data_IF_542292206511
#
_entry.id   IF_542292206511
#
_cell.length_a   1.000
_cell.length_b   1.000
_cell.length_c   1.000
_cell.angle_alpha   90.00
_cell.angle_beta   90.00
_cell.angle_gamma   90.00
#
_symmetry.space_group_name_H-M   'P 1'
#
loop_
_entity.id
_entity.type
_entity.pdbx_description
1 polymer ?
#
# COMPACT_ATOMS: atom_id res chain seq x y z
N UNK A 1 -14.38 -72.91 24.69
CA UNK A 1 -13.11 -72.76 23.19
C UNK A 1 -13.43 -71.31 22.95
N UNK A 2 -12.46 -70.32 23.54
CA UNK A 2 -11.12 -70.01 22.48
C UNK A 2 -10.93 -70.44 21.06
N UNK A 3 -11.02 -68.63 20.11
CA UNK A 3 -10.39 -68.18 19.65
C UNK A 3 -10.97 -67.02 18.51
N UNK A 4 -11.12 -66.26 18.22
CA UNK A 4 -9.81 -65.79 17.92
C UNK A 4 -10.58 -64.66 16.40
N UNK A 5 -10.13 -63.42 16.43
CA UNK A 5 -10.08 -62.84 14.89
C UNK A 5 -11.31 -61.57 15.07
N UNK A 6 -11.74 -60.31 14.54
CA UNK A 6 -10.94 -59.41 14.22
C UNK A 6 -11.60 -58.03 14.46
N UNK A 7 -10.77 -57.42 15.07
CA UNK A 7 -10.83 -55.73 15.86
C UNK A 7 -11.39 -55.24 14.05
N UNK A 8 -12.18 -55.03 13.71
CA UNK A 8 -12.62 -53.54 12.49
C UNK A 8 -13.11 -52.77 13.62
N UNK A 9 -11.98 -51.90 13.61
CA UNK A 9 -11.46 -50.49 14.26
C UNK A 9 -11.96 -50.29 12.68
N UNK A 10 -12.99 -49.33 12.65
CA UNK A 10 -13.68 -48.69 11.47
C UNK A 10 -12.81 -47.08 11.78
N UNK A 11 -11.58 -47.04 11.69
CA UNK A 11 -11.41 -45.34 11.48
C UNK A 11 -11.56 -45.30 10.53
N UNK A 12 -12.99 -44.18 10.03
CA UNK A 12 -12.89 -43.25 9.01
C UNK A 12 -12.14 -42.40 9.27
N UNK A 13 -11.00 -42.61 7.96
CA UNK A 13 -10.19 -41.31 7.78
C UNK A 13 -11.03 -40.28 7.72
N UNK A 14 -11.18 -39.02 8.01
CA UNK A 14 -11.74 -38.14 7.11
C UNK A 14 -10.99 -37.32 6.34
N UNK A 15 -10.35 -37.82 4.96
CA UNK A 15 -9.71 -37.32 3.69
C UNK A 15 -10.33 -36.04 4.35
N UNK A 16 -9.93 -34.78 4.89
CA UNK A 16 -9.85 -33.22 4.52
C UNK A 16 -8.75 -32.90 3.27
N UNK A 17 -9.39 -33.06 2.02
CA UNK A 17 -8.91 -32.31 1.35
C UNK A 17 -8.61 -31.10 1.39
N UNK A 18 -6.97 -31.11 1.95
CA UNK A 18 -6.45 -29.73 1.52
C UNK A 18 -6.49 -29.89 0.33
N UNK A 19 -7.66 -28.52 -0.55
CA UNK A 19 -7.15 -27.53 -1.29
C UNK A 19 -6.36 -26.68 -0.94
N UNK A 20 -5.18 -27.31 -1.64
CA UNK A 20 -4.12 -26.43 -2.02
C UNK A 20 -4.59 -25.85 -2.72
N UNK A 21 -4.80 -24.58 -2.42
CA UNK A 21 -5.05 -23.10 -2.99
C UNK A 21 -3.57 -23.00 -4.02
N UNK A 22 -3.46 -22.89 -4.63
CA UNK A 22 -2.23 -22.15 -6.06
C UNK A 22 -1.90 -21.23 -5.34
N UNK A 23 -0.31 -21.65 -4.43
CA UNK A 23 -0.26 -20.31 -3.59
C UNK A 23 0.73 -19.66 -4.45
N UNK A 24 0.32 -18.02 -4.77
CA UNK A 24 1.15 -16.96 -5.29
C UNK A 24 2.16 -17.27 -4.99
N UNK A 25 3.34 -17.25 -6.40
CA UNK A 25 4.55 -17.24 -6.42
C UNK A 25 5.32 -15.99 -7.19
N UNK A 26 6.19 -16.02 -6.74
CA UNK A 26 7.33 -15.19 -6.99
C UNK A 26 8.32 -15.11 -8.38
N UNK A 27 8.14 -14.08 -9.22
CA UNK A 27 8.09 -14.35 -10.41
C UNK A 27 6.84 -14.44 -11.79
N UNK A 28 6.08 -14.79 -10.91
CA UNK A 28 4.62 -14.84 -11.76
C UNK A 28 3.77 -14.07 -10.93
N UNK A 29 3.43 -14.06 -9.42
CA UNK A 29 2.10 -12.94 -8.74
C UNK A 29 2.83 -11.78 -8.12
N UNK A 30 4.27 -11.85 -8.11
CA UNK A 30 4.79 -10.72 -7.00
C UNK A 30 6.42 -10.95 -7.50
N UNK A 31 6.96 -10.20 -7.45
CA UNK A 31 8.47 -9.73 -7.25
C UNK A 31 9.37 -9.46 -6.06
N UNK A 32 9.99 -10.13 -6.31
CA UNK A 32 11.30 -10.08 -4.51
C UNK A 32 12.35 -9.20 -4.95
N UNK A 33 12.59 -8.21 -4.12
CA UNK A 33 13.15 -7.37 -4.47
C UNK A 33 14.87 -7.91 -4.27
N UNK A 34 16.03 -7.74 -4.94
CA UNK A 34 16.74 -8.07 -4.98
C UNK A 34 17.79 -7.55 -3.31
N UNK A 35 17.31 -6.71 -2.87
CA UNK A 35 17.61 -6.24 -1.52
C UNK A 35 16.52 -5.50 -0.73
N UNK A 36 16.37 -5.77 0.50
CA UNK A 36 14.84 -5.25 1.33
C UNK A 36 15.03 -3.97 1.30
N UNK A 37 13.75 -2.97 1.28
CA UNK A 37 13.86 -2.17 1.75
C UNK A 37 13.72 -1.88 3.04
N UNK A 38 14.70 -1.27 4.12
CA UNK A 38 14.35 -1.54 5.74
C UNK A 38 13.20 -0.70 5.90
N UNK A 39 12.03 -1.12 6.62
CA UNK A 39 10.96 -0.84 7.09
C UNK A 39 11.17 -1.00 8.72
N UNK A 40 10.66 -0.02 10.13
CA UNK A 40 10.04 0.06 10.98
C UNK A 40 10.18 -1.12 11.91
N UNK A 41 11.29 -1.39 12.57
CA UNK A 41 11.40 -3.10 13.56
C UNK A 41 10.50 -2.58 14.88
N UNK A 42 9.42 -2.32 14.60
CA UNK A 42 7.99 -2.31 15.51
C UNK A 42 6.58 -3.49 15.81
N UNK A 43 7.37 -4.43 15.16
CA UNK A 43 6.69 -6.19 15.23
C UNK A 43 5.63 -5.91 14.11
N UNK A 44 5.64 -5.00 13.32
CA UNK A 44 4.22 -4.81 12.52
C UNK A 44 5.05 -5.65 11.02
N UNK A 45 3.88 -5.64 9.99
CA UNK A 45 4.13 -5.51 9.09
C UNK A 45 3.57 -4.75 8.01
N UNK A 46 4.51 -3.82 7.00
CA UNK A 46 4.51 -2.71 6.61
C UNK A 46 4.29 -3.04 5.18
N UNK A 47 2.97 -2.45 4.78
CA UNK A 47 2.39 -2.43 3.18
C UNK A 47 2.60 -0.71 2.89
N UNK A 48 3.36 -0.84 1.62
CA UNK A 48 3.04 0.43 1.65
C UNK A 48 2.54 0.42 0.07
N UNK A 49 2.01 1.60 -0.97
CA UNK A 49 1.30 1.99 -1.61
C UNK A 49 2.25 3.04 -2.12
N UNK A 50 2.99 2.62 -3.64
CA UNK A 50 3.42 3.59 -4.52
C UNK A 50 2.31 4.10 -5.46
N UNK A 51 1.91 5.34 -5.49
CA UNK A 51 1.34 5.62 -6.23
C UNK A 51 1.09 7.45 -6.72
N UNK A 52 0.42 7.96 -7.76
CA UNK A 52 0.23 9.10 -7.80
C UNK A 52 -1.31 9.48 -7.79
N UNK A 53 -1.39 10.82 -7.74
CA UNK A 53 -3.00 11.43 -7.51
C UNK A 53 -3.46 11.47 -9.44
N UNK A 54 -2.47 11.59 -9.82
CA UNK A 54 -3.02 11.96 -11.78
C UNK A 54 -2.56 10.41 -12.23
N UNK A 55 -2.91 9.35 -11.76
CA UNK A 55 -2.66 8.01 -12.41
C UNK A 55 -4.44 7.62 -12.17
N UNK A 56 -4.75 7.33 -13.39
CA UNK A 56 -5.95 6.64 -13.75
C UNK A 56 -5.82 5.55 -12.82
N UNK A 57 -5.37 4.36 -12.86
CA UNK A 57 -5.17 3.34 -12.33
C UNK A 57 -5.24 3.35 -10.89
N UNK A 58 -4.48 4.56 -10.34
CA UNK A 58 -4.43 4.43 -8.78
C UNK A 58 -5.56 4.92 -8.25
N UNK A 59 -6.27 5.53 -9.06
CA UNK A 59 -7.79 6.55 -8.88
C UNK A 59 -8.52 5.25 -8.48
N UNK A 60 -8.82 4.40 -9.77
CA UNK A 60 -9.54 2.99 -9.56
C UNK A 60 -9.28 2.10 -8.42
N UNK A 61 -8.09 2.00 -8.40
CA UNK A 61 -7.33 1.17 -6.73
C UNK A 61 -8.02 1.85 -5.77
N UNK A 62 -8.54 2.83 -5.33
CA UNK A 62 -9.41 3.60 -4.12
C UNK A 62 -10.62 3.03 -3.93
N UNK A 63 -11.17 2.44 -5.25
CA UNK A 63 -12.34 1.81 -5.07
C UNK A 63 -12.24 0.70 -4.07
N UNK A 64 -11.14 -0.54 -4.18
CA UNK A 64 -11.34 -1.66 -3.73
C UNK A 64 -9.68 -1.22 -2.65
N UNK A 65 -9.10 -0.88 -2.28
CA UNK A 65 -7.94 -0.81 -1.41
C UNK A 65 -8.75 0.21 -0.15
N UNK A 66 -9.66 1.08 -0.68
CA UNK A 66 -9.93 1.82 0.96
C UNK A 66 -10.62 0.81 1.73
N UNK A 67 -11.91 0.39 1.07
CA UNK A 67 -12.72 -0.89 2.13
C UNK A 67 -11.52 -2.15 2.41
N UNK A 68 -10.71 -2.31 1.80
CA UNK A 68 -9.55 -3.24 2.13
C UNK A 68 -8.70 -3.03 3.59
N UNK A 69 -8.35 -1.41 3.03
CA UNK A 69 -7.41 -1.19 4.52
C UNK A 69 -8.38 -0.86 6.11
N UNK A 70 -9.22 -0.86 5.91
CA UNK A 70 -10.08 -1.32 6.78
C UNK A 70 -10.53 -2.35 7.53
N UNK A 71 -10.01 -3.39 6.84
CA UNK A 71 -9.82 -4.70 7.58
C UNK A 71 -8.31 -5.38 7.81
N UNK A 72 -7.94 -4.82 7.87
CA UNK A 72 -6.90 -4.50 8.13
C UNK A 72 -6.04 -4.61 9.81
N UNK A 73 -5.63 -6.20 9.79
CA UNK A 73 -5.85 -5.89 11.48
C UNK A 73 -4.44 -5.10 12.13
N UNK A 74 -4.66 -5.07 13.65
CA UNK A 74 -3.64 -4.07 14.09
C UNK A 74 -1.89 -4.03 14.02
N UNK A 75 -1.45 -5.74 13.82
CA UNK A 75 -0.06 -5.70 13.36
C UNK A 75 0.04 -5.86 11.98
N UNK A 76 -0.54 -4.94 11.21
CA UNK A 76 -0.19 -4.19 9.30
C UNK A 76 -0.56 -2.75 9.57
N UNK A 77 0.59 -2.29 9.74
CA UNK A 77 0.39 -0.62 9.32
C UNK A 77 0.81 -0.25 7.58
N UNK A 78 -0.31 0.37 7.20
CA UNK A 78 -0.28 0.45 5.77
C UNK A 78 0.32 2.10 6.01
N UNK A 79 0.93 2.64 4.89
CA UNK A 79 1.39 4.03 3.72
C UNK A 79 1.07 4.34 3.02
N UNK A 80 1.38 5.19 2.34
CA UNK A 80 1.03 6.07 0.53
C UNK A 80 2.61 5.67 0.79
N UNK A 81 3.22 5.65 -0.70
CA UNK A 81 4.58 6.86 -1.12
C UNK A 81 4.17 7.17 -2.40
N UNK A 82 4.29 8.60 -2.71
CA UNK A 82 3.90 9.18 -3.75
C UNK A 82 5.00 8.86 -4.91
N UNK A 83 4.80 8.44 -5.64
CA UNK A 83 6.03 8.07 -6.68
C UNK A 83 6.24 9.93 -7.47
N UNK A 84 7.52 10.30 -7.63
CA UNK A 84 8.19 11.47 -7.99
C UNK A 84 8.36 11.41 -9.67
N UNK A 85 8.43 10.25 -10.83
CA UNK A 85 8.81 10.62 -11.79
C UNK A 85 8.66 11.82 -12.83
N UNK A 86 8.08 12.56 -12.51
CA UNK A 86 8.12 13.96 -13.34
C UNK A 86 7.44 15.43 -12.36
N UNK A 87 7.39 16.39 -12.63
CA UNK A 87 7.16 17.94 -12.28
C UNK A 87 5.78 17.54 -11.84
N UNK A 88 4.61 16.99 -12.39
CA UNK A 88 3.85 17.08 -11.91
C UNK A 88 3.49 16.38 -10.91
N UNK A 89 4.53 14.80 -11.05
CA UNK A 89 4.17 13.81 -10.02
C UNK A 89 5.00 14.35 -8.64
N UNK A 90 6.26 15.50 -9.17
CA UNK A 90 6.65 16.15 -7.20
C UNK A 90 5.36 16.65 -7.15
N UNK A 91 5.01 18.07 -7.71
CA UNK A 91 3.86 18.55 -7.01
C UNK A 91 2.76 17.97 -6.44
N UNK A 92 2.45 16.68 -6.73
CA UNK A 92 1.35 15.84 -6.08
C UNK A 92 2.13 15.22 -4.97
N UNK A 93 3.21 14.53 -4.96
CA UNK A 93 4.50 14.37 -3.87
C UNK A 93 3.92 15.33 -2.73
N UNK A 94 4.77 16.64 -3.33
CA UNK A 94 4.64 17.71 -2.09
C UNK A 94 2.51 17.87 -1.79
N UNK A 95 2.14 17.70 -2.29
CA UNK A 95 0.70 17.96 -1.39
C UNK A 95 0.52 16.60 -0.86
N UNK A 96 0.85 15.58 -0.74
CA UNK A 96 0.37 14.61 -0.33
C UNK A 96 1.25 14.64 0.87
N UNK A 97 2.66 15.14 0.99
CA UNK A 97 3.25 15.05 2.44
C UNK A 97 2.84 16.57 3.26
N UNK A 98 2.66 17.78 2.55
CA UNK A 98 2.07 18.67 3.10
C UNK A 98 0.39 17.75 4.07
N UNK A 99 -0.33 17.67 3.26
CA UNK A 99 -1.59 17.37 3.78
C UNK A 99 -1.41 15.97 5.05
N UNK A 100 -0.17 15.47 5.28
CA UNK A 100 -0.03 14.75 6.34
C UNK A 100 0.93 15.57 7.17
N UNK A 101 1.74 16.54 7.08
CA UNK A 101 2.45 17.46 7.83
C UNK A 101 0.92 17.73 8.81
N UNK A 102 -0.03 18.44 7.92
CA UNK A 102 -1.25 19.15 8.29
C UNK A 102 -2.18 18.17 9.25
N UNK A 103 -2.02 16.77 9.11
CA UNK A 103 -2.98 16.11 9.71
C UNK A 103 -4.67 15.88 9.11
N UNK A 104 -4.90 16.32 7.82
CA UNK A 104 -5.56 16.41 6.91
C UNK A 104 -5.38 14.95 6.35
N UNK A 105 -4.30 14.47 5.84
CA UNK A 105 -4.65 13.54 4.76
C UNK A 105 -5.76 12.21 4.71
N UNK A 106 -5.77 11.85 6.08
CA UNK A 106 -7.25 10.83 5.85
C UNK A 106 -8.21 11.14 5.45
N UNK A 107 -8.78 12.58 5.81
CA UNK A 107 -9.68 13.56 5.35
C UNK A 107 -9.68 13.98 3.79
N UNK A 108 -8.69 14.27 3.01
CA UNK A 108 -8.32 14.70 2.05
C UNK A 108 -7.42 13.75 0.98
N UNK A 109 -6.90 12.68 1.19
CA UNK A 109 -6.73 11.66 -0.08
C UNK A 109 -7.49 11.44 -0.73
N UNK A 110 -8.55 10.85 -0.66
CA UNK A 110 -9.53 10.66 -1.68
C UNK A 110 -10.24 12.16 -2.69
N UNK A 111 -10.35 13.16 -1.49
CA UNK A 111 -10.73 14.75 -2.57
C UNK A 111 -9.87 14.74 -3.39
N UNK A 112 -8.74 14.60 -3.46
CA UNK A 112 -7.46 15.20 -3.91
C UNK A 112 -7.34 14.29 -5.15
N UNK A 113 -7.65 13.15 -5.16
CA UNK A 113 -7.57 11.89 -6.06
C UNK A 113 -8.62 12.59 -7.04
N UNK A 114 -9.98 12.54 -6.26
CA UNK A 114 -11.64 13.53 -6.93
C UNK A 114 -11.36 14.67 -8.01
N UNK A 115 -10.52 15.66 -7.32
CA UNK A 115 -10.21 16.46 -8.07
C UNK A 115 -9.52 16.61 -9.15
N UNK A 116 -8.39 15.74 -8.99
CA UNK A 116 -7.31 15.84 -10.27
C UNK A 116 -8.62 14.58 -11.31
N UNK A 117 -8.63 13.72 -11.02
CA UNK A 117 -8.98 12.71 -11.89
C UNK A 117 -10.63 12.85 -13.08
N UNK A 118 -11.70 13.63 -11.96
CA UNK A 118 -12.75 13.36 -12.44
C UNK A 118 -13.33 15.19 -12.53
N UNK A 119 -12.79 16.29 -11.86
CA UNK A 119 -13.48 17.42 -11.63
C UNK A 119 -11.95 18.52 -12.60
N UNK A 120 -11.07 17.43 -12.99
CA UNK A 120 -10.02 18.26 -14.39
C UNK A 120 -9.39 19.34 -13.48
N UNK A 121 -9.02 19.39 -11.72
CA UNK A 121 -8.52 20.47 -11.42
C UNK A 121 -7.17 19.92 -11.20
N UNK A 122 -5.96 20.70 -11.48
CA UNK A 122 -4.59 20.01 -11.80
C UNK A 122 -3.62 19.99 -10.42
N UNK A 123 -4.00 20.90 -9.67
CA UNK A 123 -3.61 21.16 -8.04
C UNK A 123 -1.51 20.92 -8.53
N UNK A 124 -1.20 21.86 -9.36
CA UNK A 124 0.16 21.20 -9.65
C UNK A 124 0.71 22.83 -9.51
N UNK A 125 0.19 23.70 -8.78
CA UNK A 125 0.51 25.09 -8.38
C UNK A 125 0.58 24.86 -7.04
N UNK A 126 1.69 25.95 -5.64
CA UNK A 126 1.32 25.71 -4.66
C UNK A 126 0.10 26.67 -4.27
N UNK A 127 -0.34 27.34 -5.18
CA UNK A 127 -1.51 28.69 -4.73
C UNK A 127 -2.80 27.20 -4.72
N UNK A 128 -2.85 26.52 -6.23
CA UNK A 128 -3.62 25.57 -6.31
C UNK A 128 -4.05 25.11 -5.06
N UNK A 129 -3.16 24.20 -4.79
CA UNK A 129 -2.78 23.47 -3.83
C UNK A 129 -3.42 24.05 -2.29
N UNK A 130 -2.86 25.24 -1.84
CA UNK A 130 -3.06 25.75 -0.66
C UNK A 130 -4.77 26.08 -0.58
N UNK A 131 -5.13 26.45 -2.11
CA UNK A 131 -6.98 27.06 -1.40
C UNK A 131 -7.41 25.61 -1.85
N UNK A 132 -7.12 24.95 -2.28
CA UNK A 132 -7.95 23.24 -1.95
C UNK A 132 -7.77 22.94 -0.61
N UNK A 133 -6.83 22.97 0.13
CA UNK A 133 -6.70 22.52 1.82
C UNK A 133 -7.44 23.88 1.98
N UNK A 134 -7.00 24.92 2.56
CA UNK A 134 -8.10 25.54 2.93
C UNK A 134 -9.38 25.37 2.46
N UNK A 135 -9.99 25.71 1.28
CA UNK A 135 -11.77 24.84 1.29
C UNK A 135 -12.00 23.89 1.36
N UNK A 136 -11.37 23.10 1.07
CA UNK A 136 -12.34 21.43 1.45
C UNK A 136 -11.40 20.94 2.53
N UNK A 137 -10.89 21.34 3.49
CA UNK A 137 -10.29 20.91 5.10
C UNK A 137 -9.78 21.65 5.75
N UNK A 138 -10.01 23.38 5.94
CA UNK A 138 -10.29 24.24 6.76
C UNK A 138 -8.83 24.88 7.35
N UNK A 139 -7.64 24.43 6.41
CA UNK A 139 -6.63 24.85 7.05
C UNK A 139 -6.23 26.11 6.61
N UNK A 140 -5.64 27.19 7.86
CA UNK A 140 -5.15 28.70 7.33
C UNK A 140 -4.20 28.70 6.35
N UNK A 141 -4.39 29.58 5.55
CA UNK A 141 -3.07 29.92 4.64
C UNK A 141 -2.05 29.73 5.08
N UNK A 142 -1.84 30.45 6.38
CA UNK A 142 -0.29 30.55 7.35
C UNK A 142 0.15 28.79 7.51
N UNK A 143 -1.04 27.73 7.72
CA UNK A 143 0.23 26.86 8.29
C UNK A 143 0.01 25.73 6.87
N UNK A 144 -0.27 26.00 6.16
CA UNK A 144 -0.26 25.74 4.76
C UNK A 144 0.80 26.10 4.41
N UNK A 145 0.99 27.43 3.92
CA UNK A 145 2.63 27.79 4.01
C UNK A 145 3.54 27.49 4.80
N UNK A 146 3.73 27.30 6.05
CA UNK A 146 4.91 26.64 6.95
C UNK A 146 4.48 25.20 6.71
N UNK A 147 3.64 24.64 6.64
CA UNK A 147 3.78 23.39 6.42
C UNK A 147 4.68 22.81 5.04
N UNK A 148 4.39 23.59 4.04
CA UNK A 148 4.67 23.63 2.32
C UNK A 148 6.06 23.98 2.65
N UNK A 149 6.73 24.63 3.20
CA UNK A 149 8.27 25.25 3.51
C UNK A 149 8.71 24.42 4.61
N UNK A 150 8.07 23.29 5.20
CA UNK A 150 8.60 22.92 6.12
C UNK A 150 10.12 21.49 5.83
N UNK A 151 10.71 21.89 6.83
CA UNK A 151 11.97 20.52 7.35
C UNK A 151 11.08 19.38 6.84
N UNK A 152 10.19 19.03 7.65
CA UNK A 152 9.55 17.75 7.61
C UNK A 152 9.06 17.25 6.18
N UNK A 153 8.44 18.10 5.55
CA UNK A 153 7.69 17.85 4.50
C UNK A 153 9.06 17.60 3.35
N UNK A 154 10.35 18.97 3.55
CA UNK A 154 11.30 18.30 2.62
C UNK A 154 11.95 16.96 2.45
N UNK A 155 11.85 16.68 4.14
CA UNK A 155 12.66 15.42 4.68
C UNK A 155 11.66 14.03 3.91
N UNK A 156 10.08 14.02 4.14
CA UNK A 156 9.36 12.99 3.97
C UNK A 156 9.56 13.16 1.85
N UNK A 157 9.76 13.99 1.45
CA UNK A 157 10.13 14.03 -0.09
C UNK A 157 11.17 13.33 -0.42
N UNK A 158 12.55 13.30 0.76
CA UNK A 158 13.22 12.74 -0.07
C UNK A 158 13.35 11.29 0.28
N UNK A 159 12.72 11.03 1.43
CA UNK A 159 12.45 9.58 1.83
C UNK A 159 12.11 8.99 0.79
N UNK A 160 10.58 9.74 0.98
CA UNK A 160 9.61 9.05 -0.55
C UNK A 160 10.64 8.65 -1.97
N UNK A 161 11.07 9.24 -2.63
CA UNK A 161 12.07 9.29 -3.61
C UNK A 161 13.15 8.05 -3.55
N UNK A 162 13.61 8.52 -2.34
CA UNK A 162 14.74 7.58 -1.98
C UNK A 162 14.06 6.14 -2.12
N UNK A 163 13.17 5.30 -1.68
CA UNK A 163 11.98 4.47 -1.38
C UNK A 163 11.55 4.25 -2.72
N UNK A 164 11.05 4.70 -3.39
CA UNK A 164 10.56 4.44 -4.88
C UNK A 164 11.57 4.52 -5.67
N UNK A 165 13.15 5.10 -5.62
CA UNK A 165 14.00 4.20 -6.70
C UNK A 165 14.65 2.59 -6.02
N UNK A 166 14.81 2.48 -4.57
CA UNK A 166 15.43 1.42 -4.10
C UNK A 166 13.98 0.24 -3.99
N UNK A 167 12.69 0.65 -4.28
CA UNK A 167 11.75 -0.54 -4.97
C UNK A 167 12.50 -1.29 -5.92
N UNK A 168 12.66 -0.12 -6.94
CA UNK A 168 13.18 -0.54 -8.29
C UNK A 168 11.87 -0.69 -9.11
N UNK A 169 10.88 0.11 -9.27
CA UNK A 169 9.74 0.53 -9.82
C UNK A 169 9.75 1.46 -10.57
N UNK A 170 8.64 1.01 -12.20
CA UNK A 170 8.93 1.69 -12.86
C UNK A 170 7.58 2.60 -13.39
N UNK A 171 6.42 2.19 -12.35
CA UNK A 171 5.04 2.39 -12.81
C UNK A 171 4.45 2.24 -11.60
N UNK A 172 2.86 2.90 -11.35
CA UNK A 172 2.15 2.55 -10.08
C UNK A 172 0.83 2.14 -10.67
N UNK A 173 -0.27 2.03 -9.92
CA UNK A 173 0.11 1.39 -8.31
C UNK A 173 0.87 0.43 -8.21
N UNK A 174 1.70 0.21 -7.41
CA UNK A 174 2.43 -0.97 -6.84
C UNK A 174 2.17 -0.95 -5.24
N UNK A 175 1.73 -2.17 -5.14
CA UNK A 175 1.75 -2.16 -3.50
C UNK A 175 3.11 -3.70 -2.94
N UNK A 176 3.67 -2.57 -2.05
CA UNK A 176 5.19 -3.27 -1.60
C UNK A 176 5.01 -3.40 -0.06
N UNK A 177 5.48 -5.24 0.32
CA UNK A 177 5.09 -6.03 1.23
C UNK A 177 6.74 -5.84 2.21
N UNK A 178 6.26 -5.65 3.18
CA UNK A 178 7.42 -5.80 3.90
C UNK A 178 9.04 -4.82 3.65
N UNK A 179 8.45 -4.16 2.75
CA UNK A 179 9.89 -3.58 1.75
C UNK A 179 10.99 -4.97 1.03
N UNK A 180 10.05 -5.96 0.94
CA UNK A 180 10.77 -7.00 0.16
C UNK A 180 9.70 -7.29 -0.88
N UNK A 181 8.82 -7.56 -1.01
CA UNK A 181 7.64 -8.06 -2.33
C UNK A 181 7.27 -6.40 -3.06
N UNK A 182 7.12 -6.21 -4.54
CA UNK A 182 6.63 -6.22 -5.23
C UNK A 182 5.25 -6.30 -5.60
N UNK A 183 3.84 -6.03 -5.74
CA UNK A 183 2.87 -6.54 -6.74
C UNK A 183 2.46 -5.40 -7.22
N UNK A 184 1.94 -5.80 -8.21
CA UNK A 184 1.71 -4.67 -9.43
C UNK A 184 0.20 -5.40 -10.12
N UNK A 185 -0.69 -4.69 -10.54
CA UNK A 185 -1.60 -5.35 -11.15
C UNK A 185 -1.13 -6.40 -12.32
N UNK A 186 -0.18 -6.03 -13.54
CA UNK A 186 -0.31 -6.67 -14.63
C UNK A 186 0.24 -8.27 -13.71
N UNK A 187 0.96 -8.30 -12.94
CA UNK A 187 1.77 -9.97 -12.63
C UNK A 187 0.77 -10.43 -11.43
N UNK A 188 -0.50 -9.43 -10.66
CA UNK A 188 -1.28 -10.04 -10.31
C UNK A 188 -2.32 -10.51 -10.31
N UNK A 189 -2.46 -10.10 -11.91
CA UNK A 189 -3.95 -10.40 -12.76
C UNK A 189 -5.36 -9.19 -12.53
N UNK A 190 -4.70 -8.45 -11.96
CA UNK A 190 -5.78 -7.18 -11.51
C UNK A 190 -6.04 -6.37 -10.12
N UNK A 191 -6.78 -5.77 -9.97
CA UNK A 191 -6.79 -4.73 -8.79
C UNK A 191 -7.38 -5.74 -7.74
N UNK A 192 -8.02 -6.61 -7.54
CA UNK A 192 -8.41 -7.52 -6.67
C UNK A 192 -7.43 -8.23 -6.59
N UNK A 193 -6.94 -8.71 -7.24
CA UNK A 193 -5.71 -9.78 -7.24
C UNK A 193 -4.57 -9.72 -6.46
N UNK A 194 -4.34 -8.14 -6.66
CA UNK A 194 -2.90 -7.46 -5.90
C UNK A 194 -3.43 -7.75 -4.84
N UNK A 195 -4.82 -7.86 -4.12
CA UNK A 195 -5.01 -7.29 -2.73
C UNK A 195 -5.06 -8.93 -2.42
N UNK A 196 -5.55 -9.87 -2.68
CA UNK A 196 -5.39 -10.88 -2.49
C UNK A 196 -3.62 -11.71 -2.43
N UNK A 197 -2.82 -11.05 -3.03
CA UNK A 197 -1.74 -11.96 -3.22
C UNK A 197 -0.72 -10.40 -2.14
N UNK A 198 -1.00 -9.51 -1.87
CA UNK A 198 -0.33 -8.72 -0.23
C UNK A 198 -0.73 -9.40 0.57
N UNK A 199 -2.69 -9.77 0.76
CA UNK A 199 -3.04 -11.03 2.08
C UNK A 199 -1.93 -11.67 2.06
N UNK A 200 -1.76 -12.83 1.44
CA UNK A 200 -0.99 -13.93 0.92
C UNK A 200 0.48 -13.58 2.08
N UNK A 201 0.91 -12.73 1.74
CA UNK A 201 2.57 -11.91 1.88
C UNK A 201 2.56 -11.49 3.01
N UNK A 202 1.55 -10.43 3.79
CA UNK A 202 1.48 -10.42 4.72
C UNK A 202 1.11 -11.69 5.86
N UNK A 203 0.44 -12.53 5.74
CA UNK A 203 0.46 -13.70 6.29
C UNK A 203 2.27 -14.56 6.47
N UNK A 204 2.73 -14.39 5.01
CA UNK A 204 4.41 -15.20 5.26
C UNK A 204 5.20 -14.40 6.08
N UNK A 205 4.76 -13.21 5.77
CA UNK A 205 5.83 -12.28 6.75
C UNK A 205 5.46 -11.78 8.43
N UNK A 206 3.89 -12.32 8.84
CA UNK A 206 3.69 -12.66 10.33
C UNK A 206 4.34 -13.74 10.70
N UNK A 207 4.27 -14.78 10.10
CA UNK A 207 4.71 -16.34 10.43
C UNK A 207 6.23 -15.94 10.73
N UNK A 208 7.22 -15.21 10.11
CA UNK A 208 8.00 -14.65 9.41
C UNK A 208 9.00 -13.89 11.18
N UNK A 209 8.19 -12.43 11.72
CA UNK A 209 8.22 -12.07 12.61
C UNK A 209 7.81 -12.67 13.89
N UNK A 210 7.23 -13.98 13.70
CA UNK A 210 7.07 -14.63 15.25
C UNK A 210 8.09 -15.82 15.63
N UNK A 211 8.75 -15.95 14.40
CA UNK A 211 10.02 -17.13 14.39
C UNK A 211 11.01 -16.35 14.76
N UNK A 212 11.28 -14.98 15.04
CA UNK A 212 12.12 -14.36 15.48
C UNK A 212 12.11 -13.96 17.22
#
# INVERSE_FOLDING_TARGET
>A
MLSKLIQWLAAATLLFSVTAHAEFQAGQHYKVLPQAVTVPADGRVHVEEAFWYGCPHCFRLEDVITPWKKTLPADVQFSGVPAMFGRAWVAHAQLYHVADVLGVLEQMHTPIFRAINLERQPLLSRGDQRDFLVSKAGVSESDFDKAYESFAVKTRMKQADQRIRAFGINGVPALIVQGKYVVDSGSAGGMEAMLRVVDHLIAVERAALKGK
#
